data_IF_591399795181
#
_entry.id   IF_591399795181
#
_cell.length_a   1.000
_cell.length_b   1.000
_cell.length_c   1.000
_cell.angle_alpha   90.00
_cell.angle_beta   90.00
_cell.angle_gamma   90.00
#
_symmetry.space_group_name_H-M   'P 1'
#
loop_
_entity.id
_entity.type
_entity.pdbx_description
1 polymer ?
#
# COMPACT_ATOMS: atom_id res chain seq x y z
N UNK A 1 -8.02 0.74 25.38
CA UNK A 1 -7.80 0.98 24.43
C UNK A 1 -6.37 0.31 23.88
N UNK A 2 -5.37 0.32 24.64
CA UNK A 2 -4.17 -0.32 24.11
C UNK A 2 -4.13 -1.76 23.39
N UNK A 3 -4.81 -2.42 24.01
CA UNK A 3 -4.60 -3.67 23.19
C UNK A 3 -5.97 -3.53 22.04
N UNK A 4 -6.68 -3.09 21.96
CA UNK A 4 -7.80 -2.57 21.28
C UNK A 4 -7.16 -1.43 19.89
N UNK A 5 -6.38 -0.90 19.86
CA UNK A 5 -5.76 -0.01 18.76
C UNK A 5 -4.56 -1.22 18.26
N UNK A 6 -3.24 -1.59 19.49
CA UNK A 6 -3.16 -2.92 18.20
C UNK A 6 -3.63 -3.72 17.80
N UNK A 7 -5.03 -4.38 17.77
CA UNK A 7 -5.33 -5.26 17.14
C UNK A 7 -6.19 -4.27 16.02
N UNK A 8 -6.66 -2.91 16.16
CA UNK A 8 -7.01 -2.69 15.25
C UNK A 8 -6.05 -2.45 13.93
N UNK A 9 -4.36 -2.04 14.22
CA UNK A 9 -3.72 -2.04 13.86
C UNK A 9 -2.89 -3.04 13.60
N UNK A 10 -3.07 -4.90 13.76
CA UNK A 10 -2.52 -5.54 13.12
C UNK A 10 -4.07 -5.82 12.01
N UNK A 11 -4.85 -5.41 12.37
CA UNK A 11 -6.34 -5.84 10.74
C UNK A 11 -6.30 -4.59 9.82
N UNK A 12 -5.58 -3.59 10.05
CA UNK A 12 -5.60 -2.28 9.30
C UNK A 12 -4.84 -3.19 7.81
N UNK A 13 -5.68 -3.17 6.81
CA UNK A 13 -5.55 -3.01 5.28
C UNK A 13 -5.08 -2.08 4.70
N UNK A 14 -4.02 -1.76 3.86
CA UNK A 14 -3.55 -1.17 3.16
C UNK A 14 -3.70 -1.98 1.51
N UNK A 15 -3.92 -1.31 1.02
CA UNK A 15 -4.67 -1.44 -0.60
C UNK A 15 -4.51 -0.08 -1.39
N UNK A 16 -4.36 0.02 -2.76
CA UNK A 16 -3.80 0.71 -3.77
C UNK A 16 -5.38 1.42 -3.88
N UNK A 17 -5.67 2.47 -3.94
CA UNK A 17 -6.90 2.92 -4.42
C UNK A 17 -6.79 3.51 -5.81
N UNK A 18 -8.21 2.78 -6.60
CA UNK A 18 -8.49 3.36 -8.00
C UNK A 18 -8.44 2.05 -8.41
N UNK A 19 -8.85 1.79 -9.73
CA UNK A 19 -8.46 0.85 -10.48
C UNK A 19 -6.83 1.18 -10.96
N UNK A 20 -6.27 0.36 -10.51
CA UNK A 20 -4.67 0.57 -10.94
C UNK A 20 -4.60 -0.64 -12.03
N UNK A 21 -5.11 -0.26 -13.37
CA UNK A 21 -4.66 -1.24 -14.22
C UNK A 21 -3.28 -1.51 -14.73
N UNK A 22 -2.96 -2.40 -15.21
CA UNK A 22 -1.65 -2.99 -15.88
C UNK A 22 -0.99 -1.79 -17.27
N UNK A 23 -2.55 -1.89 -17.93
CA UNK A 23 -2.15 -0.47 -18.68
C UNK A 23 -1.39 0.53 -18.23
N UNK A 24 -2.03 1.29 -17.39
CA UNK A 24 -1.51 2.73 -16.99
C UNK A 24 0.00 2.46 -16.31
N UNK A 25 -0.07 1.44 -15.67
CA UNK A 25 1.80 1.00 -14.62
C UNK A 25 2.46 1.06 -15.92
N UNK A 26 2.47 0.28 -16.94
CA UNK A 26 2.95 -0.40 -18.01
C UNK A 26 3.22 1.21 -18.88
N UNK A 27 2.42 2.28 -19.08
CA UNK A 27 2.06 3.31 -19.79
C UNK A 27 3.84 4.36 -18.89
N UNK A 28 3.26 4.48 -17.65
CA UNK A 28 4.61 4.61 -17.07
C UNK A 28 5.89 4.70 -16.88
N UNK A 29 5.95 3.43 -16.89
CA UNK A 29 7.35 2.25 -16.83
C UNK A 29 7.80 2.54 -18.52
N UNK A 30 6.88 2.96 -19.30
CA UNK A 30 7.56 3.04 -20.87
C UNK A 30 8.10 4.76 -21.13
N UNK A 31 7.27 5.48 -20.02
CA UNK A 31 8.37 6.82 -20.21
C UNK A 31 9.29 6.91 -19.46
N UNK A 32 9.60 6.26 -18.84
CA UNK A 32 11.15 5.80 -17.96
C UNK A 32 11.96 5.34 -18.73
N UNK A 33 12.97 5.49 -19.13
CA UNK A 33 14.10 5.00 -19.40
C UNK A 33 15.61 4.62 -18.61
N UNK A 34 15.21 4.91 -17.26
CA UNK A 34 15.87 3.78 -16.78
C UNK A 34 15.92 2.26 -16.43
N UNK A 35 17.07 1.61 -16.06
CA UNK A 35 17.26 0.24 -16.19
C UNK A 35 16.09 -0.83 -15.19
N UNK A 36 15.68 0.08 -14.21
CA UNK A 36 15.04 -0.28 -12.99
C UNK A 36 13.46 0.24 -13.55
N UNK A 37 12.85 0.50 -14.28
CA UNK A 37 11.86 0.47 -15.50
C UNK A 37 11.78 -0.28 -16.18
N UNK A 38 12.62 -0.62 -16.94
CA UNK A 38 12.95 -2.12 -17.99
C UNK A 38 12.90 -3.35 -17.79
N UNK A 39 13.06 -3.15 -16.12
CA UNK A 39 13.61 -4.78 -15.49
C UNK A 39 12.16 -5.14 -15.21
N UNK A 40 11.34 -4.03 -13.97
CA UNK A 40 9.66 -4.06 -13.65
C UNK A 40 8.83 -4.17 -14.43
N UNK A 41 8.73 -3.89 -16.12
CA UNK A 41 8.41 -3.81 -16.99
C UNK A 41 8.11 -5.55 -17.72
N UNK A 42 9.23 -6.09 -17.61
CA UNK A 42 9.73 -7.35 -18.03
C UNK A 42 8.78 -7.94 -17.08
N UNK A 43 9.21 -7.88 -15.95
CA UNK A 43 8.53 -8.81 -14.58
C UNK A 43 6.91 -8.54 -14.87
N UNK A 44 6.25 -7.39 -14.81
CA UNK A 44 4.80 -7.18 -14.99
C UNK A 44 4.61 -7.72 -16.53
N UNK A 45 5.17 -8.34 -17.59
CA UNK A 45 4.71 -8.74 -18.74
C UNK A 45 5.02 -10.25 -18.53
N UNK A 46 5.93 -10.72 -18.08
CA UNK A 46 5.96 -12.36 -17.35
C UNK A 46 4.71 -12.67 -16.40
N UNK A 47 4.16 -12.04 -15.35
CA UNK A 47 4.17 -12.18 -14.06
C UNK A 47 2.34 -11.82 -15.04
N UNK A 48 1.74 -11.11 -16.11
CA UNK A 48 0.40 -11.15 -16.85
C UNK A 48 -0.17 -9.93 -16.15
N UNK A 49 0.34 -9.16 -14.97
CA UNK A 49 -0.69 -8.53 -13.96
C UNK A 49 0.27 -7.43 -13.65
N UNK A 50 -0.41 -7.04 -12.33
CA UNK A 50 -0.05 -6.53 -11.34
C UNK A 50 -0.23 -6.99 -10.03
N UNK A 51 -1.18 -7.51 -10.24
CA UNK A 51 -1.64 -7.81 -9.05
C UNK A 51 -0.81 -8.07 -8.01
N UNK A 52 -0.09 -9.19 -8.00
CA UNK A 52 0.98 -9.58 -7.04
C UNK A 52 2.08 -8.80 -7.07
N UNK A 53 2.25 -7.53 -7.76
CA UNK A 53 3.17 -6.70 -7.35
C UNK A 53 2.85 -5.74 -6.01
N UNK A 54 1.07 -5.35 -6.36
CA UNK A 54 0.48 -4.63 -5.61
C UNK A 54 0.17 -5.29 -4.33
N UNK A 55 -0.34 -6.54 -4.20
CA UNK A 55 -0.11 -7.20 -3.08
C UNK A 55 1.23 -7.14 -2.49
N UNK A 56 2.66 -7.67 -2.97
CA UNK A 56 3.87 -7.54 -2.42
C UNK A 56 3.83 -6.03 -1.46
N UNK A 57 3.77 -5.64 -2.49
CA UNK A 57 3.53 -4.07 -1.58
C UNK A 57 3.20 -3.76 -0.97
N UNK A 58 1.95 -3.56 -0.59
CA UNK A 58 0.85 -3.63 0.28
C UNK A 58 1.54 -4.11 1.71
N UNK A 59 1.60 -5.76 1.74
CA UNK A 59 1.97 -6.38 2.42
C UNK A 59 3.30 -5.98 3.55
N UNK A 60 4.68 -5.43 2.58
CA UNK A 60 5.77 -4.87 2.91
C UNK A 60 5.59 -3.03 3.59
N UNK A 61 5.01 -2.21 2.74
CA UNK A 61 4.94 -1.00 3.22
C UNK A 61 3.34 -1.01 4.69
N UNK A 62 2.87 -2.30 4.94
CA UNK A 62 2.07 -2.29 6.15
C UNK A 62 3.15 -1.94 7.18
N UNK A 63 4.53 -2.34 6.96
CA UNK A 63 5.26 -2.37 8.22
C UNK A 63 5.42 -1.40 8.59
N UNK A 64 5.93 -0.21 7.67
CA UNK A 64 6.25 0.99 7.35
C UNK A 64 5.12 1.93 7.55
N UNK A 65 3.96 1.61 7.55
CA UNK A 65 3.37 2.29 8.12
C UNK A 65 3.20 2.51 9.61
N UNK A 66 3.88 1.54 10.06
CA UNK A 66 3.59 1.09 11.66
C UNK A 66 4.67 2.59 12.64
N UNK A 67 5.50 3.28 11.55
CA UNK A 67 6.41 4.22 12.21
C UNK A 67 6.01 5.35 11.62
N UNK A 68 5.00 5.76 10.82
CA UNK A 68 4.67 7.12 10.10
C UNK A 68 2.65 6.71 10.67
N UNK A 69 2.10 6.16 11.08
CA UNK A 69 0.54 6.21 11.91
C UNK A 69 1.41 5.47 13.10
N UNK A 70 1.13 6.25 14.18
CA UNK A 70 1.29 5.57 15.73
C UNK A 70 -0.21 5.24 16.12
N UNK A 71 0.44 5.25 17.98
CA UNK A 71 -1.14 4.16 18.48
C UNK A 71 -1.87 5.81 19.24
N UNK A 72 -1.06 6.78 18.93
CA UNK A 72 -2.21 8.09 19.35
C UNK A 72 -2.41 8.37 18.28
N UNK A 73 -2.13 8.34 16.75
CA UNK A 73 -3.07 8.87 15.79
C UNK A 73 -4.33 8.38 15.82
N UNK A 74 -4.37 6.87 15.77
CA UNK A 74 -5.64 6.26 16.08
C UNK A 74 -5.97 6.56 17.25
N UNK A 75 -5.49 6.52 18.27
CA UNK A 75 -6.38 7.51 19.95
C UNK A 75 -7.26 8.47 19.04
N UNK A 76 -6.59 9.41 18.57
CA UNK A 76 -7.01 10.74 18.41
C UNK A 76 -8.38 10.30 17.12
N UNK A 77 -7.76 9.56 16.47
CA UNK A 77 -9.37 9.64 15.36
C UNK A 77 -10.44 8.90 16.13
N UNK A 78 -10.07 7.85 17.21
CA UNK A 78 -11.22 7.57 17.76
C UNK A 78 -11.91 8.21 18.79
N UNK A 79 -10.97 9.03 19.08
CA UNK A 79 -11.21 10.55 20.45
C UNK A 79 -12.65 11.50 19.55
N UNK A 80 -12.14 11.41 18.19
CA UNK A 80 -12.95 12.57 17.60
C UNK A 80 -14.35 12.07 17.15
N UNK A 81 -13.86 10.81 16.65
CA UNK A 81 -15.39 9.68 15.99
C UNK A 81 -16.17 9.61 17.11
N UNK A 82 -15.73 9.81 18.37
CA UNK A 82 -16.64 9.09 19.33
C UNK A 82 -17.74 10.32 19.89
N UNK A 83 -16.63 11.98 19.61
CA UNK A 83 -17.68 13.16 20.12
C UNK A 83 -18.55 13.35 18.70
N UNK A 84 -18.15 12.70 17.60
CA UNK A 84 -19.04 12.93 16.38
C UNK A 84 -20.46 12.39 16.56
#
# INVERSE_FOLDING_TARGET
MKELVRYLFENLYFDFQGDISVDKVREFLREDDSREARQLLSKIIEEKGVDDLLITLADVLKDSIRTGVNEQDIRDQLHTYSES
#
